data_IF_087964212622
#
_entry.id   IF_087964212622
#
_cell.length_a   1.000
_cell.length_b   1.000
_cell.length_c   1.000
_cell.angle_alpha   90.00
_cell.angle_beta   90.00
_cell.angle_gamma   90.00
#
_symmetry.space_group_name_H-M   'P 1'
#
loop_
_entity.id
_entity.type
_entity.pdbx_description
1 polymer ?
#
# COMPACT_ATOMS: atom_id res chain seq x y z
N UNK A 1 3.52 -6.97 54.97
CA UNK A 1 4.14 -6.66 54.03
C UNK A 1 3.92 -6.34 52.58
N UNK A 2 4.12 -5.67 52.24
CA UNK A 2 3.45 -4.48 50.90
C UNK A 2 4.56 -5.43 50.29
N UNK A 3 3.75 -6.24 49.19
CA UNK A 3 4.73 -6.93 47.67
C UNK A 3 5.09 -5.45 46.79
N UNK A 4 5.73 -4.86 46.70
CA UNK A 4 6.58 -3.79 46.14
C UNK A 4 6.39 -4.67 43.93
N UNK A 5 6.10 -4.36 43.35
CA UNK A 5 5.72 -4.48 42.47
C UNK A 5 6.71 -4.21 41.51
N UNK A 6 7.76 -4.06 41.20
CA UNK A 6 8.68 -3.91 40.70
C UNK A 6 8.24 -3.57 39.67
N UNK A 7 8.58 -1.74 39.18
CA UNK A 7 8.55 -1.39 37.96
C UNK A 7 8.89 -2.23 36.82
N UNK A 8 8.42 -3.12 36.11
CA UNK A 8 8.61 -3.27 34.79
C UNK A 8 9.40 -1.90 33.90
N UNK A 9 10.47 -1.81 33.52
CA UNK A 9 11.16 -0.85 32.42
C UNK A 9 9.71 -1.23 31.17
N UNK A 10 9.36 0.23 31.05
CA UNK A 10 8.44 0.01 30.03
C UNK A 10 9.47 -0.30 28.78
N UNK A 11 9.03 -1.30 27.89
CA UNK A 11 10.42 -1.21 26.76
C UNK A 11 10.25 -0.29 25.81
N UNK A 12 11.14 0.58 25.78
CA UNK A 12 11.71 2.05 25.27
C UNK A 12 11.94 1.64 23.82
N UNK A 13 11.82 0.56 23.35
CA UNK A 13 12.63 -0.09 22.14
C UNK A 13 11.04 -0.23 21.04
N UNK A 14 11.60 0.23 20.29
CA UNK A 14 10.35 -0.64 18.77
C UNK A 14 10.41 -1.90 18.79
N UNK A 15 9.51 -2.40 18.64
CA UNK A 15 9.58 -3.51 18.51
C UNK A 15 8.70 -3.35 16.39
N UNK A 16 9.43 -4.39 15.67
CA UNK A 16 9.78 -5.15 14.14
C UNK A 16 8.59 -6.06 14.14
N UNK A 17 8.06 -6.10 13.47
CA UNK A 17 6.85 -7.24 12.88
C UNK A 17 6.79 -7.44 11.55
N UNK A 18 7.54 -8.39 10.91
CA UNK A 18 7.32 -8.86 9.14
C UNK A 18 5.95 -9.64 9.51
N UNK A 19 5.33 -9.73 8.24
CA UNK A 19 4.12 -10.96 7.72
C UNK A 19 4.17 -10.93 6.27
N UNK A 20 4.12 -11.59 5.50
CA UNK A 20 3.78 -11.76 3.91
C UNK A 20 2.22 -12.56 4.00
N UNK A 21 1.70 -11.78 3.31
CA UNK A 21 0.38 -12.39 2.77
C UNK A 21 0.49 -12.71 1.46
N UNK A 22 -0.41 -13.47 0.53
CA UNK A 22 -0.69 -13.65 -0.25
C UNK A 22 -2.33 -12.90 -0.62
N UNK A 23 -2.98 -12.12 -1.48
CA UNK A 23 -4.07 -11.77 -1.65
C UNK A 23 -4.80 -12.33 -2.51
N UNK A 24 -6.06 -13.08 -2.52
CA UNK A 24 -6.43 -13.44 -3.89
C UNK A 24 -7.00 -11.96 -4.28
N UNK A 25 -7.04 -11.91 -5.80
CA UNK A 25 -7.84 -10.89 -6.44
C UNK A 25 -9.22 -11.37 -6.97
N UNK A 26 -10.54 -10.29 -6.38
CA UNK A 26 -12.02 -10.91 -7.00
C UNK A 26 -11.78 -11.04 -8.44
N UNK A 27 -11.27 -10.36 -9.19
CA UNK A 27 -11.10 -10.67 -10.89
C UNK A 27 -9.75 -10.65 -11.02
N UNK A 28 -9.09 -11.57 -12.05
CA UNK A 28 -8.02 -11.41 -12.55
C UNK A 28 -7.40 -9.75 -13.06
N UNK A 29 -6.27 -9.90 -12.60
CA UNK A 29 -5.87 -8.44 -12.72
C UNK A 29 -4.75 -8.59 -14.43
N UNK A 30 -5.08 -7.43 -15.46
CA UNK A 30 -4.55 -7.76 -16.69
C UNK A 30 -4.18 -6.25 -17.13
N UNK A 31 -2.82 -6.30 -17.33
CA UNK A 31 -2.12 -5.12 -18.12
C UNK A 31 -1.38 -5.36 -19.22
N UNK A 32 -1.52 -4.80 -20.46
CA UNK A 32 -0.77 -5.47 -21.78
C UNK A 32 0.63 -5.97 -21.49
N UNK A 33 1.19 -6.46 -20.04
CA UNK A 33 2.63 -7.01 -20.11
C UNK A 33 2.40 -8.07 -19.34
N UNK A 34 1.05 -7.54 -18.61
CA UNK A 34 0.91 -9.14 -17.34
C UNK A 34 -0.40 -9.16 -16.48
N UNK A 35 -0.37 -10.60 -16.43
CA UNK A 35 -1.68 -10.99 -15.74
C UNK A 35 -1.57 -11.41 -14.63
N UNK A 36 -2.56 -11.31 -13.51
CA UNK A 36 -2.47 -12.19 -11.93
C UNK A 36 -4.09 -12.49 -11.57
N UNK A 37 -3.88 -13.48 -10.61
CA UNK A 37 -5.16 -13.27 -9.86
C UNK A 37 -4.50 -13.49 -8.29
N UNK A 38 -3.24 -13.63 -8.17
CA UNK A 38 -2.72 -12.94 -6.76
C UNK A 38 -1.99 -12.07 -6.85
N UNK A 39 -1.70 -11.82 -5.46
CA UNK A 39 -0.57 -9.94 -5.04
C UNK A 39 -0.28 -10.58 -3.75
N UNK A 40 1.08 -10.86 -3.99
CA UNK A 40 1.74 -11.08 -2.26
C UNK A 40 2.55 -9.73 -1.98
N UNK A 41 2.19 -9.95 -0.66
CA UNK A 41 2.36 -8.35 0.18
C UNK A 41 3.02 -8.63 1.18
N UNK A 42 4.23 -7.42 1.54
CA UNK A 42 4.67 -7.35 3.21
C UNK A 42 4.11 -6.06 3.99
N UNK A 43 3.41 -7.02 5.33
CA UNK A 43 2.98 -6.02 6.11
C UNK A 43 4.40 -6.00 7.07
N UNK A 44 4.76 -4.47 7.40
CA UNK A 44 5.57 -4.36 8.11
C UNK A 44 4.73 -3.68 9.90
N UNK A 45 4.63 -4.25 10.46
CA UNK A 45 4.39 -3.76 11.65
C UNK A 45 5.24 -3.22 13.33
N UNK A 46 5.27 -1.85 13.00
CA UNK A 46 5.84 -1.04 14.52
C UNK A 46 5.63 -1.04 15.27
N UNK A 47 5.99 -2.04 16.55
CA UNK A 47 5.30 -1.03 18.10
C UNK A 47 5.97 -0.55 19.05
N UNK A 48 5.16 0.20 19.63
CA UNK A 48 5.93 1.53 20.48
C UNK A 48 4.65 1.55 21.35
N UNK A 49 5.04 1.76 22.87
CA UNK A 49 4.03 2.22 23.81
C UNK A 49 2.73 1.70 23.99
N UNK A 50 2.85 0.52 23.45
CA UNK A 50 1.54 -0.37 23.58
C UNK A 50 0.42 -0.41 22.08
N UNK A 51 1.37 1.09 21.80
CA UNK A 51 0.38 1.01 19.48
C UNK A 51 1.05 -0.12 18.52
N UNK A 52 0.90 -0.10 17.76
CA UNK A 52 1.37 0.03 16.13
C UNK A 52 0.95 -0.04 15.38
N UNK A 53 1.59 0.26 14.81
CA UNK A 53 1.39 1.47 13.17
C UNK A 53 1.98 0.11 12.29
N UNK A 54 0.90 0.25 10.75
CA UNK A 54 1.12 -0.69 9.84
C UNK A 54 1.17 -0.48 8.87
N UNK A 55 1.91 -0.66 8.17
CA UNK A 55 2.51 -0.23 6.64
C UNK A 55 3.04 -1.75 5.53
N UNK A 56 2.87 -1.17 4.84
CA UNK A 56 2.39 -2.52 3.47
C UNK A 56 3.22 -1.99 2.00
N UNK A 57 3.74 -3.37 1.43
CA UNK A 57 4.65 -2.61 0.04
C UNK A 57 4.55 -4.70 -1.09
N UNK A 58 3.58 -4.39 -2.12
CA UNK A 58 3.34 -5.29 -2.87
C UNK A 58 4.98 -5.69 -3.35
N UNK A 59 4.86 -7.29 -3.18
CA UNK A 59 5.91 -7.49 -5.16
C UNK A 59 5.32 -7.07 -6.33
N UNK A 60 7.02 -6.82 -7.01
CA UNK A 60 6.60 -6.29 -8.64
C UNK A 60 7.56 -6.92 -9.04
N UNK A 61 7.37 -7.53 -10.16
CA UNK A 61 7.98 -8.03 -10.94
C UNK A 61 8.58 -7.50 -12.13
N UNK A 62 8.52 -6.12 -12.05
CA UNK A 62 8.99 -5.00 -13.30
C UNK A 62 10.29 -5.05 -12.60
N UNK A 63 10.56 -4.53 -11.36
CA UNK A 63 11.17 -3.83 -10.40
C UNK A 63 12.00 -4.89 -9.98
N UNK A 64 11.32 -6.39 -10.60
CA UNK A 64 12.61 -7.32 -9.45
C UNK A 64 11.93 -7.48 -8.21
N UNK A 65 11.37 -6.94 -7.67
CA UNK A 65 11.19 -6.56 -5.76
C UNK A 65 9.94 -7.66 -5.95
N UNK A 66 10.16 -8.69 -4.71
CA UNK A 66 9.70 -9.53 -4.18
C UNK A 66 9.46 -9.64 -2.79
N UNK A 67 8.48 -10.12 -2.25
CA UNK A 67 8.16 -10.04 -0.32
C UNK A 67 9.58 -10.32 0.52
N UNK A 68 9.73 -11.75 0.15
CA UNK A 68 11.33 -11.71 0.74
C UNK A 68 12.91 -11.31 0.53
N UNK A 69 12.33 -9.99 -0.97
CA UNK A 69 13.77 -9.42 -1.03
C UNK A 69 13.69 -8.32 0.12
N UNK A 70 12.57 -7.56 -0.16
CA UNK A 70 11.78 -6.42 0.91
C UNK A 70 11.99 -7.24 2.47
N UNK A 71 11.96 -8.56 2.93
CA UNK A 71 12.21 -8.83 4.67
C UNK A 71 13.59 -9.06 4.54
N UNK A 72 14.30 -9.57 3.59
CA UNK A 72 15.62 -9.45 4.05
C UNK A 72 16.60 -8.13 3.88
N UNK A 73 16.04 -6.77 3.15
CA UNK A 73 16.71 -5.71 3.18
C UNK A 73 16.10 -5.72 4.59
N UNK A 74 14.83 -5.40 5.30
CA UNK A 74 14.34 -4.88 7.16
C UNK A 74 15.33 -5.79 7.88
N UNK A 75 15.52 -7.02 7.67
CA UNK A 75 16.16 -8.01 8.49
C UNK A 75 17.84 -7.36 8.66
N UNK A 76 18.71 -6.68 7.94
CA UNK A 76 19.67 -6.51 7.43
C UNK A 76 19.75 -5.24 8.66
N UNK A 77 18.52 -4.02 8.98
CA UNK A 77 18.72 -3.09 9.66
C UNK A 77 17.45 -3.01 10.88
N UNK A 78 17.19 -4.76 10.91
CA UNK A 78 16.56 -4.83 12.35
C UNK A 78 16.80 -4.19 13.98
N UNK A 79 17.84 -3.80 13.63
CA UNK A 79 18.67 -3.42 15.19
C UNK A 79 18.42 -2.28 15.03
N UNK A 80 19.16 -1.69 14.38
CA UNK A 80 19.15 -0.04 14.59
C UNK A 80 17.73 0.15 14.20
N UNK A 81 16.01 -0.49 13.24
CA UNK A 81 15.32 0.00 13.68
C UNK A 81 13.89 0.10 15.29
N UNK A 82 14.90 -1.13 15.86
CA UNK A 82 14.45 -1.51 17.08
C UNK A 82 14.76 -0.21 18.16
N UNK A 83 16.22 -0.09 17.73
CA UNK A 83 17.11 0.63 18.77
C UNK A 83 16.91 2.26 18.64
N UNK A 84 16.06 2.44 17.01
CA UNK A 84 15.58 3.98 16.84
C UNK A 84 15.03 5.00 17.90
N UNK A 85 15.55 6.22 18.49
CA UNK A 85 14.50 6.66 19.85
C UNK A 85 13.33 7.86 18.27
N UNK A 86 12.53 6.93 18.51
CA UNK A 86 11.29 7.35 17.15
C UNK A 86 10.49 8.83 18.14
N UNK A 87 10.51 9.89 17.11
CA UNK A 87 10.08 11.17 17.45
C UNK A 87 8.51 11.52 16.51
N UNK A 88 9.08 11.12 14.93
CA UNK A 88 7.81 11.58 14.34
C UNK A 88 8.61 10.63 12.99
N UNK A 89 8.21 10.79 11.80
CA UNK A 89 7.95 9.77 10.54
C UNK A 89 9.07 10.42 10.10
N UNK A 90 9.10 11.39 9.95
CA UNK A 90 10.35 12.72 8.87
C UNK A 90 11.47 11.87 9.33
N UNK A 91 11.38 11.95 10.27
CA UNK A 91 13.41 11.57 10.98
C UNK A 91 13.21 10.42 11.08
N UNK A 92 12.63 9.04 11.34
CA UNK A 92 12.65 7.81 11.06
C UNK A 92 13.20 7.59 9.61
N UNK A 93 12.23 8.28 8.44
CA UNK A 93 12.29 8.60 7.15
C UNK A 93 14.13 8.30 6.47
N UNK A 94 14.19 9.53 7.49
CA UNK A 94 15.85 10.31 7.29
C UNK A 94 16.41 9.57 7.87
N UNK A 95 16.82 8.62 8.77
CA UNK A 95 17.57 8.07 9.42
C UNK A 95 17.24 6.89 8.37
N UNK A 96 16.58 5.98 7.87
CA UNK A 96 16.57 5.05 7.57
C UNK A 96 17.16 4.90 5.56
N UNK A 97 16.94 6.58 4.93
CA UNK A 97 17.31 6.78 3.66
C UNK A 97 18.72 6.50 3.93
N UNK A 98 19.32 5.69 2.52
CA UNK A 98 21.01 5.61 2.51
C UNK A 98 21.35 4.03 2.93
N UNK A 99 20.32 3.13 3.63
CA UNK A 99 20.77 2.21 4.44
C UNK A 99 20.71 0.49 3.35
N UNK A 100 20.86 1.60 2.45
CA UNK A 100 20.26 0.42 1.19
C UNK A 100 19.49 -0.34 1.02
N UNK A 101 18.22 0.16 1.54
CA UNK A 101 16.45 -0.35 1.12
C UNK A 101 16.43 0.07 -0.01
N UNK A 102 15.69 -1.17 -0.93
CA UNK A 102 14.71 -0.46 -2.00
C UNK A 102 13.74 0.72 -1.74
N UNK A 103 13.14 1.78 -2.69
CA UNK A 103 11.80 1.95 -2.45
C UNK A 103 10.92 1.59 -2.21
N UNK A 104 10.65 0.37 -1.89
CA UNK A 104 9.34 -0.29 -1.50
C UNK A 104 9.56 -0.59 -0.30
N UNK A 105 10.54 -1.21 0.46
CA UNK A 105 10.95 -1.28 1.49
C UNK A 105 10.69 -0.30 2.69
N UNK A 106 11.48 0.81 1.81
CA UNK A 106 11.33 2.01 2.61
C UNK A 106 9.85 2.93 2.78
N UNK A 107 9.16 2.40 1.78
CA UNK A 107 7.58 2.99 1.57
C UNK A 107 7.13 1.84 2.64
N UNK A 108 7.24 0.64 2.68
CA UNK A 108 6.39 0.00 3.91
C UNK A 108 6.60 0.31 5.42
N UNK A 109 7.88 1.09 5.64
CA UNK A 109 8.27 1.23 6.97
C UNK A 109 7.84 2.72 7.42
N UNK A 110 8.27 3.65 6.11
CA UNK A 110 7.40 4.69 6.38
C UNK A 110 5.68 4.86 6.92
N UNK A 111 4.94 4.19 6.08
CA UNK A 111 3.66 3.81 6.40
C UNK A 111 3.12 3.53 7.96
N UNK A 112 4.07 2.21 8.20
CA UNK A 112 4.06 1.44 9.49
C UNK A 112 4.71 3.00 10.26
N UNK A 113 5.67 3.55 10.28
CA UNK A 113 6.03 4.93 10.94
C UNK A 113 4.85 6.09 11.14
N UNK A 114 4.26 6.41 10.06
CA UNK A 114 3.01 7.49 10.12
C UNK A 114 2.22 6.82 10.65
N UNK A 115 1.61 5.55 10.36
CA UNK A 115 0.54 5.16 11.35
C UNK A 115 0.53 5.06 12.79
N UNK A 116 2.01 4.31 13.12
CA UNK A 116 2.37 4.55 14.27
C UNK A 116 2.19 6.07 15.34
N UNK A 117 2.49 7.00 14.54
CA UNK A 117 2.77 7.99 14.95
C UNK A 117 1.09 8.93 14.81
N UNK A 118 0.33 8.98 14.16
CA UNK A 118 -1.49 9.48 13.96
C UNK A 118 -1.81 8.43 15.95
N UNK A 119 -1.44 7.21 15.77
CA UNK A 119 -2.06 6.09 16.83
C UNK A 119 -1.11 6.73 18.36
N UNK A 120 0.06 6.85 18.20
CA UNK A 120 0.79 7.55 19.75
C UNK A 120 -0.06 9.38 19.73
N UNK A 121 -0.65 10.32 18.76
CA UNK A 121 -1.20 11.24 18.95
C UNK A 121 -2.36 11.02 19.21
N UNK A 122 -3.31 10.06 19.18
CA UNK A 122 -4.63 10.25 19.34
C UNK A 122 -5.08 10.16 18.36
N UNK A 123 -4.79 11.08 17.00
CA UNK A 123 -5.17 11.64 15.59
C UNK A 123 -5.09 11.00 14.60
N UNK A 124 -6.42 10.61 13.82
CA UNK A 124 -5.59 10.88 12.32
C UNK A 124 -5.05 11.80 11.48
N UNK A 125 -4.05 11.19 10.53
CA UNK A 125 -3.06 11.80 9.64
C UNK A 125 -3.34 12.78 9.32
N UNK A 126 -4.42 13.08 8.42
CA UNK A 126 -5.15 14.12 7.78
C UNK A 126 -5.14 15.40 8.75
N UNK A 127 -5.06 15.16 10.17
CA UNK A 127 -5.90 16.37 11.43
C UNK A 127 -4.26 16.69 11.60
N UNK A 128 -3.19 15.43 11.96
CA UNK A 128 -1.88 16.39 11.99
C UNK A 128 -1.52 17.02 10.95
N UNK A 129 -1.57 16.27 9.78
CA UNK A 129 -1.27 17.58 8.98
C UNK A 129 -1.44 18.63 8.27
N UNK A 130 -2.79 19.10 8.88
CA UNK A 130 -3.56 20.31 8.84
C UNK A 130 -5.06 20.13 7.68
N UNK A 131 -4.54 18.73 7.01
CA UNK A 131 -5.58 18.98 5.91
C UNK A 131 -6.62 18.72 5.92
N UNK A 132 -7.67 18.77 5.14
CA UNK A 132 -9.75 19.11 5.24
C UNK A 132 -9.99 17.60 4.73
N UNK A 133 -10.84 17.48 5.17
CA UNK A 133 -11.51 16.13 4.38
C UNK A 133 -12.94 16.16 4.30
N UNK A 134 -13.26 17.36 3.48
CA UNK A 134 -14.45 17.65 3.09
C UNK A 134 -14.09 17.49 1.47
N UNK A 135 -12.95 17.82 1.19
CA UNK A 135 -12.57 18.28 -0.33
C UNK A 135 -11.87 17.30 -0.67
N UNK A 136 -11.61 16.05 -1.06
CA UNK A 136 -10.83 14.75 -1.33
C UNK A 136 -11.29 14.70 -3.28
N UNK A 137 -10.78 14.37 -3.77
CA UNK A 137 -11.02 13.62 -4.91
C UNK A 137 -11.95 12.07 -5.06
N UNK A 138 -12.65 11.91 -5.74
CA UNK A 138 -13.17 10.64 -6.30
C UNK A 138 -12.16 9.57 -6.21
N UNK A 139 -11.93 8.75 -5.87
CA UNK A 139 -10.90 7.47 -6.90
C UNK A 139 -11.78 7.26 -7.96
N UNK A 140 -10.70 6.13 -8.83
CA UNK A 140 -11.61 5.41 -9.84
C UNK A 140 -11.58 4.01 -9.82
N UNK A 141 -12.66 3.34 -10.23
CA UNK A 141 -12.81 2.12 -10.19
C UNK A 141 -12.12 1.38 -11.69
N UNK A 142 -11.22 0.57 -10.90
CA UNK A 142 -10.14 0.00 -12.32
C UNK A 142 -11.01 -0.91 -13.26
N UNK A 143 -10.95 -0.93 -14.41
CA UNK A 143 -11.05 -2.19 -15.34
C UNK A 143 -9.70 -2.40 -16.12
N UNK A 144 -9.38 -4.03 -16.04
CA UNK A 144 -8.21 -4.52 -16.50
C UNK A 144 -8.66 -4.84 -17.73
N UNK A 145 -7.51 -5.24 -18.42
CA UNK A 145 -7.81 -6.04 -19.78
C UNK A 145 -8.44 -6.84 -19.71
N UNK A 146 -9.37 -7.50 -20.29
CA UNK A 146 -10.49 -8.79 -20.30
C UNK A 146 -11.26 -8.37 -21.83
N UNK A 147 -11.69 -10.37 -22.27
CA UNK A 147 -12.87 -9.89 -22.96
C UNK A 147 -13.95 -8.34 -23.11
N UNK A 148 -14.54 -7.95 -23.69
CA UNK A 148 -15.04 -6.83 -23.62
C UNK A 148 -16.46 -7.51 -22.89
N UNK A 149 -17.45 -8.21 -22.80
CA UNK A 149 -18.27 -8.36 -22.15
C UNK A 149 -18.38 -9.06 -20.59
N UNK A 150 -16.67 -9.10 -20.61
CA UNK A 150 -16.43 -9.30 -18.92
C UNK A 150 -16.20 -7.65 -18.52
N UNK A 151 -15.64 -7.03 -19.19
CA UNK A 151 -15.00 -5.66 -18.69
C UNK A 151 -16.34 -5.01 -18.74
N UNK A 152 -17.52 -5.55 -19.63
CA UNK A 152 -19.25 -4.69 -19.23
C UNK A 152 -19.61 -5.35 -17.96
N UNK A 153 -19.14 -6.40 -17.73
CA UNK A 153 -20.24 -6.75 -16.28
C UNK A 153 -19.18 -6.52 -15.50
N UNK A 154 -17.85 -6.41 -15.42
CA UNK A 154 -17.04 -5.91 -14.24
C UNK A 154 -17.66 -4.10 -13.83
N UNK A 155 -17.78 -3.60 -15.08
CA UNK A 155 -18.42 -2.09 -14.83
C UNK A 155 -20.04 -2.48 -14.51
N UNK A 156 -21.07 -3.12 -14.94
CA UNK A 156 -22.14 -3.46 -14.14
C UNK A 156 -22.47 -3.44 -12.82
N UNK A 157 -21.29 -4.61 -12.69
CA UNK A 157 -21.51 -5.36 -11.37
C UNK A 157 -21.25 -4.20 -9.99
N UNK A 158 -20.18 -3.03 -10.09
CA UNK A 158 -19.71 -1.96 -9.41
C UNK A 158 -19.99 -0.56 -10.21
N UNK A 159 -20.92 -0.32 -10.45
CA UNK A 159 -21.34 1.27 -10.94
C UNK A 159 -21.17 1.97 -10.02
N UNK A 160 -19.79 2.90 -11.03
CA UNK A 160 -18.69 3.99 -10.25
C UNK A 160 -18.76 5.49 -11.09
N UNK A 161 -18.76 6.61 -10.84
CA UNK A 161 -18.70 7.67 -11.18
C UNK A 161 -17.04 7.61 -12.49
N UNK A 162 -16.18 7.18 -11.99
CA UNK A 162 -14.71 7.53 -13.08
C UNK A 162 -14.63 6.26 -12.97
N UNK A 163 -14.32 5.22 -14.17
CA UNK A 163 -13.32 4.37 -14.50
C UNK A 163 -11.95 4.47 -14.98
N UNK A 164 -11.32 4.00 -14.95
CA UNK A 164 -9.95 4.05 -15.26
C UNK A 164 -9.59 2.00 -15.77
N UNK A 165 -9.88 2.79 -17.59
CA UNK A 165 -9.70 1.59 -18.45
C UNK A 165 -7.98 1.23 -18.97
N UNK A 166 -7.82 0.04 -18.60
CA UNK A 166 -6.59 -0.53 -18.80
C UNK A 166 -6.50 -0.63 -20.61
N UNK A 167 -5.39 -0.26 -21.32
CA UNK A 167 -5.38 -0.34 -22.66
C UNK A 167 -3.93 -0.52 -23.10
N UNK A 168 -4.13 -1.09 -24.33
CA UNK A 168 -2.71 -1.42 -25.08
C UNK A 168 -2.34 -2.54 -25.47
N UNK A 169 -3.88 -2.68 -26.73
CA UNK A 169 -3.86 -3.83 -27.10
C UNK A 169 -4.37 -3.14 -28.79
N UNK A 170 -4.11 -3.91 -29.90
CA UNK A 170 -4.63 -3.47 -31.36
C UNK A 170 -6.56 -2.85 -31.20
N UNK A 171 -7.06 -3.62 -30.27
CA UNK A 171 -8.57 -3.24 -30.38
C UNK A 171 -8.75 -2.51 -29.47
N UNK A 172 -8.14 -1.65 -29.04
CA UNK A 172 -8.11 -0.20 -27.74
C UNK A 172 -9.51 1.02 -27.95
N UNK A 173 -9.35 1.26 -29.07
CA UNK A 173 -10.50 2.23 -29.83
C UNK A 173 -11.62 1.55 -29.75
N UNK A 174 -11.82 0.13 -30.31
CA UNK A 174 -12.90 -0.58 -30.04
C UNK A 174 -13.74 -0.88 -28.90
N UNK A 175 -12.50 -0.96 -27.50
CA UNK A 175 -12.84 -1.52 -26.72
C UNK A 175 -13.88 -0.04 -25.93
N UNK A 176 -12.78 0.91 -25.74
CA UNK A 176 -13.70 2.43 -25.20
C UNK A 176 -15.49 2.96 -25.95
N UNK A 177 -15.25 2.25 -27.63
CA UNK A 177 -16.31 2.43 -28.18
C UNK A 177 -17.26 1.80 -27.17
N UNK A 178 -17.38 0.32 -27.02
CA UNK A 178 -18.11 -0.42 -26.71
C UNK A 178 -18.56 -0.38 -25.20
N UNK A 179 -17.56 -0.16 -24.37
CA UNK A 179 -17.41 0.32 -23.09
C UNK A 179 -18.61 1.29 -23.09
N UNK A 180 -17.96 2.59 -23.70
CA UNK A 180 -18.90 3.97 -23.58
C UNK A 180 -20.68 3.79 -23.77
N UNK A 181 -21.09 2.67 -24.71
CA UNK A 181 -22.64 2.68 -24.72
C UNK A 181 -23.11 1.78 -23.26
N UNK A 182 -22.79 1.45 -22.28
CA UNK A 182 -22.87 1.24 -21.03
C UNK A 182 -22.95 2.25 -20.02
N UNK A 183 -22.53 3.36 -19.92
CA UNK A 183 -22.45 4.22 -19.15
C UNK A 183 -21.93 5.65 -19.75
N UNK A 184 -22.53 6.73 -19.04
CA UNK A 184 -22.03 8.04 -19.01
C UNK A 184 -20.77 8.43 -17.97
N UNK A 185 -20.39 7.29 -17.64
CA UNK A 185 -19.21 7.91 -16.00
C UNK A 185 -17.84 8.02 -16.87
N UNK A 186 -17.51 9.09 -16.20
CA UNK A 186 -15.85 9.43 -16.74
C UNK A 186 -14.46 8.74 -17.17
N UNK A 187 -14.18 8.55 -18.18
CA UNK A 187 -13.04 7.34 -18.37
C UNK A 187 -11.63 7.82 -18.67
N UNK A 188 -10.86 7.39 -17.73
CA UNK A 188 -9.54 7.60 -17.53
C UNK A 188 -8.68 6.43 -18.01
N UNK A 189 -7.96 6.67 -19.31
CA UNK A 189 -7.26 5.62 -19.83
C UNK A 189 -5.91 5.51 -19.43
N UNK A 190 -5.47 4.22 -19.60
CA UNK A 190 -4.15 4.08 -19.12
C UNK A 190 -3.52 2.94 -19.97
N UNK A 191 -2.52 3.36 -20.79
CA UNK A 191 -1.86 2.44 -21.55
C UNK A 191 -0.89 1.63 -21.32
N UNK A 192 -0.46 2.12 -19.96
CA UNK A 192 0.54 1.34 -19.71
C UNK A 192 2.17 0.91 -20.40
N UNK A 193 2.71 2.27 -20.86
CA UNK A 193 3.58 2.18 -21.82
C UNK A 193 3.79 1.13 -22.94
N UNK A 194 2.53 0.71 -23.33
CA UNK A 194 2.03 0.42 -24.93
C UNK A 194 2.29 0.91 -26.00
#
# INVERSE_FOLDING_TARGET
MILDYGSYPYLSSMQLQLQKHTLALRHTFSISRESHDFQDTLIVGLGLKGHTGFGEATSNPYYQITVESMMAEIELVREIIETFDFKNPETFHAFLKGKGLSNFTLCALDLAAHDLYGKLNGKPLYELWGTQNDHYPITNYTIGIAPIEEMVSKMMDMPWPIYKIKLGTEDDVSIVRELRKHTNAVFRIDANCA
#
